data_IF_595231506125
#
_entry.id   IF_595231506125
#
_cell.length_a   1.000
_cell.length_b   1.000
_cell.length_c   1.000
_cell.angle_alpha   90.00
_cell.angle_beta   90.00
_cell.angle_gamma   90.00
#
_symmetry.space_group_name_H-M   'P 1'
#
loop_
_entity.id
_entity.type
_entity.pdbx_description
1 polymer ?
#
# COMPACT_ATOMS: atom_id res chain seq x y z
N UNK A 1 30.43 -1.59 -24.71
CA UNK A 1 30.05 -1.15 -23.65
C UNK A 1 28.65 0.18 -23.84
N UNK A 2 27.41 -0.85 -23.60
CA UNK A 2 26.26 -0.36 -23.99
C UNK A 2 26.07 0.38 -22.68
N UNK A 3 25.75 2.09 -23.53
CA UNK A 3 24.68 2.43 -22.53
C UNK A 3 23.35 2.61 -22.42
N UNK A 4 22.64 2.12 -21.52
CA UNK A 4 20.99 2.19 -21.66
C UNK A 4 20.75 3.28 -21.32
N UNK A 5 20.28 3.81 -22.29
CA UNK A 5 19.65 5.37 -22.07
C UNK A 5 18.53 5.02 -21.79
N UNK A 6 17.64 4.98 -20.44
CA UNK A 6 16.45 5.24 -20.11
C UNK A 6 15.70 6.21 -20.99
N UNK A 7 14.40 5.98 -21.16
CA UNK A 7 13.78 7.01 -21.82
C UNK A 7 12.72 7.06 -20.92
N UNK A 8 12.39 8.24 -20.57
CA UNK A 8 11.18 8.67 -19.97
C UNK A 8 9.66 7.90 -20.59
N UNK A 9 9.01 7.22 -19.56
CA UNK A 9 7.65 7.16 -19.86
C UNK A 9 7.22 8.05 -20.28
N UNK A 10 6.39 8.75 -21.09
CA UNK A 10 5.75 9.95 -21.70
C UNK A 10 4.16 9.57 -20.72
N UNK A 11 3.99 10.49 -20.17
CA UNK A 11 2.41 10.75 -19.49
C UNK A 11 1.23 10.21 -20.17
N UNK A 12 1.59 10.47 -21.94
CA UNK A 12 0.91 10.11 -23.05
C UNK A 12 -0.07 9.05 -22.83
N UNK A 13 0.61 8.13 -22.73
CA UNK A 13 0.10 6.73 -23.06
C UNK A 13 -0.35 6.24 -21.45
N UNK A 14 -0.61 6.94 -20.43
CA UNK A 14 -0.92 6.31 -18.86
C UNK A 14 -2.49 6.41 -19.17
N UNK A 15 -2.97 4.85 -18.93
CA UNK A 15 -4.33 5.05 -18.84
C UNK A 15 -5.27 5.75 -17.93
N UNK A 16 -6.90 6.09 -17.97
CA UNK A 16 -7.14 6.61 -16.74
C UNK A 16 -7.33 6.23 -15.66
N UNK A 17 -7.40 4.98 -15.34
CA UNK A 17 -6.84 4.36 -13.95
C UNK A 17 -5.78 4.50 -13.58
N UNK A 18 -4.56 4.75 -14.35
CA UNK A 18 -3.26 5.17 -14.34
C UNK A 18 -3.42 6.49 -14.09
N UNK A 19 -3.84 7.44 -14.45
CA UNK A 19 -3.80 9.09 -13.80
C UNK A 19 -4.23 8.72 -12.43
N UNK A 20 -5.89 8.87 -11.98
CA UNK A 20 -6.13 8.18 -10.69
C UNK A 20 -5.65 7.93 -9.31
N UNK A 21 -4.52 6.89 -10.28
CA UNK A 21 -3.98 5.70 -9.57
C UNK A 21 -4.73 4.96 -8.51
N UNK A 22 -5.97 4.53 -9.56
CA UNK A 22 -7.21 3.47 -9.05
C UNK A 22 -6.80 2.15 -10.34
N UNK A 23 -7.16 0.90 -9.36
CA UNK A 23 -7.09 0.14 -10.72
C UNK A 23 -8.84 -0.50 -10.85
N UNK A 24 -9.09 -1.25 -11.98
CA UNK A 24 -10.64 -1.27 -12.48
C UNK A 24 -11.06 -2.33 -11.49
N UNK A 25 -10.38 -3.16 -10.80
CA UNK A 25 -10.81 -4.09 -9.75
C UNK A 25 -11.33 -3.31 -8.40
N UNK A 26 -10.86 -2.42 -8.11
CA UNK A 26 -11.39 -2.10 -6.51
C UNK A 26 -12.97 -1.15 -7.13
N UNK A 27 -13.07 -0.59 -8.26
CA UNK A 27 -14.53 0.09 -9.07
C UNK A 27 -15.30 -1.20 -8.99
N UNK A 28 -14.87 -2.26 -8.99
CA UNK A 28 -15.80 -3.31 -9.43
C UNK A 28 -16.52 -4.48 -8.16
N UNK A 29 -15.51 -4.21 -7.06
CA UNK A 29 -15.77 -4.42 -6.13
C UNK A 29 -16.84 -3.76 -5.40
N UNK A 30 -16.53 -2.17 -5.15
CA UNK A 30 -17.03 -1.57 -4.45
C UNK A 30 -18.86 -1.27 -5.50
N UNK A 31 -19.63 -1.23 -4.37
CA UNK A 31 -21.31 -0.79 -5.15
C UNK A 31 -21.45 0.17 -5.55
N UNK A 32 -20.54 1.77 -4.91
CA UNK A 32 -20.84 2.95 -4.71
C UNK A 32 -18.83 2.85 -5.05
N UNK A 33 -18.11 3.25 -6.48
CA UNK A 33 -17.24 3.85 -6.75
C UNK A 33 -17.46 5.27 -7.04
N UNK A 34 -18.50 6.03 -7.03
CA UNK A 34 -17.78 7.60 -7.05
C UNK A 34 -17.13 8.10 -6.27
N UNK A 35 -17.83 7.32 -5.04
CA UNK A 35 -17.02 9.14 -3.57
C UNK A 35 -14.91 8.15 -3.85
N UNK A 36 -15.10 7.08 -3.84
CA UNK A 36 -13.78 6.49 -4.00
C UNK A 36 -12.80 7.29 -5.68
N UNK A 37 -13.77 7.65 -6.32
CA UNK A 37 -12.97 7.80 -7.51
C UNK A 37 -13.42 9.58 -7.44
N UNK A 38 -13.92 10.47 -6.86
CA UNK A 38 -13.46 11.75 -6.33
C UNK A 38 -12.23 11.53 -5.21
N UNK A 39 -12.03 11.03 -4.38
CA UNK A 39 -11.01 11.17 -3.00
C UNK A 39 -9.68 10.97 -3.99
N UNK A 40 -10.00 10.07 -5.05
CA UNK A 40 -8.74 10.05 -5.58
C UNK A 40 -8.60 10.79 -6.87
N UNK A 41 -9.28 11.77 -7.57
CA UNK A 41 -9.08 12.98 -8.08
C UNK A 41 -8.47 13.91 -7.19
N UNK A 42 -9.37 14.10 -5.95
CA UNK A 42 -8.34 15.26 -4.80
C UNK A 42 -7.01 15.12 -5.00
N UNK A 43 -6.84 13.80 -4.36
CA UNK A 43 -5.29 13.56 -4.33
C UNK A 43 -4.72 13.65 -5.56
N UNK A 44 -4.70 13.46 -6.27
CA UNK A 44 -4.19 13.41 -8.15
C UNK A 44 -3.93 14.94 -8.21
N UNK A 45 -4.98 16.23 -7.85
CA UNK A 45 -4.37 16.90 -7.52
C UNK A 45 -3.78 17.88 -6.86
N UNK A 46 -3.67 17.56 -5.82
CA UNK A 46 -2.56 17.80 -4.32
C UNK A 46 -1.84 17.26 -4.86
N UNK A 47 -1.35 16.24 -5.68
CA UNK A 47 0.07 15.69 -5.77
C UNK A 47 0.62 16.46 -7.13
N UNK A 48 0.13 17.60 -8.38
CA UNK A 48 0.18 17.71 -9.59
C UNK A 48 0.60 18.88 -9.33
N UNK A 49 -0.21 19.73 -8.02
CA UNK A 49 -0.18 20.61 -7.67
C UNK A 49 1.33 21.58 -8.29
N UNK A 50 1.12 22.76 -9.46
CA UNK A 50 2.39 23.56 -9.85
C UNK A 50 3.12 24.03 -8.84
N UNK A 51 2.88 23.95 -7.58
CA UNK A 51 3.48 24.58 -6.05
C UNK A 51 4.47 23.31 -5.78
N UNK A 52 4.34 22.53 -5.86
CA UNK A 52 4.56 20.95 -5.40
C UNK A 52 5.60 20.19 -6.63
N UNK A 53 5.03 20.25 -7.42
CA UNK A 53 6.36 19.54 -8.77
C UNK A 53 6.99 20.92 -9.15
N UNK A 54 7.47 22.00 -8.78
CA UNK A 54 8.53 22.99 -8.83
C UNK A 54 10.11 22.22 -7.92
N UNK A 55 9.32 21.25 -6.82
CA UNK A 55 10.47 21.37 -5.92
C UNK A 55 10.76 19.17 -5.87
N UNK A 56 10.18 19.04 -6.91
CA UNK A 56 10.02 17.67 -6.97
C UNK A 56 10.83 16.18 -7.87
N UNK A 57 11.64 15.71 -7.48
CA UNK A 57 12.39 14.85 -7.86
C UNK A 57 11.98 14.56 -9.43
N UNK A 58 12.87 14.27 -10.25
CA UNK A 58 12.83 13.73 -11.80
C UNK A 58 12.53 12.59 -11.86
N UNK A 59 12.22 11.41 -11.04
CA UNK A 59 11.30 10.28 -11.01
C UNK A 59 10.13 10.26 -11.02
N UNK A 60 9.22 11.35 -10.81
CA UNK A 60 8.07 11.24 -10.31
C UNK A 60 7.08 11.56 -11.59
N UNK A 61 6.21 11.18 -11.91
CA UNK A 61 5.64 11.26 -13.15
C UNK A 61 4.57 12.15 -12.55
N UNK A 62 3.94 13.10 -13.32
CA UNK A 62 3.39 14.12 -12.92
C UNK A 62 1.91 14.08 -14.33
N UNK A 63 1.12 14.22 -13.96
CA UNK A 63 -0.39 14.44 -14.51
C UNK A 63 -0.61 15.75 -14.83
N UNK A 64 -0.94 16.37 -16.14
CA UNK A 64 -1.80 17.47 -16.30
C UNK A 64 -3.25 17.53 -15.82
N UNK A 65 -3.04 18.70 -15.06
CA UNK A 65 -5.06 18.99 -14.21
C UNK A 65 -6.08 18.71 -15.36
N UNK A 66 -5.73 18.75 -16.51
CA UNK A 66 -6.50 18.17 -17.66
C UNK A 66 -7.07 16.89 -17.95
N UNK A 67 -5.67 16.25 -17.70
CA UNK A 67 -5.67 14.69 -17.73
C UNK A 67 -6.50 13.99 -16.48
N UNK A 68 -6.33 14.30 -15.71
CA UNK A 68 -7.12 14.43 -14.37
C UNK A 68 -8.33 14.59 -14.05
N UNK A 69 -8.84 15.55 -14.65
CA UNK A 69 -10.62 16.03 -15.21
C UNK A 69 -10.72 14.85 -15.68
N UNK A 70 -10.08 14.92 -17.03
CA UNK A 70 -10.61 13.68 -17.99
C UNK A 70 -10.61 12.47 -17.49
N UNK A 71 -9.90 11.87 -16.94
CA UNK A 71 -9.95 10.58 -16.53
C UNK A 71 -11.18 10.40 -15.54
N UNK A 72 -11.46 11.71 -14.47
CA UNK A 72 -12.87 12.00 -13.60
C UNK A 72 -13.59 11.47 -14.59
N UNK A 73 -13.75 12.46 -15.69
CA UNK A 73 -15.37 12.14 -15.60
C UNK A 73 -15.41 10.84 -16.64
N UNK A 74 -14.74 10.44 -17.28
CA UNK A 74 -14.60 8.99 -18.23
C UNK A 74 -14.71 8.27 -17.17
N UNK A 75 -14.43 8.01 -15.74
CA UNK A 75 -14.39 6.89 -14.54
C UNK A 75 -15.48 6.91 -14.00
N UNK A 76 -16.07 8.40 -13.62
CA UNK A 76 -16.87 8.85 -12.81
C UNK A 76 -18.77 8.31 -13.24
N UNK A 77 -18.89 8.13 -14.39
CA UNK A 77 -19.83 7.14 -15.37
C UNK A 77 -19.93 5.79 -15.75
N UNK A 78 -20.29 4.99 -15.24
CA UNK A 78 -20.49 3.51 -15.48
C UNK A 78 -20.28 2.99 -17.17
N UNK A 79 -21.58 3.95 -18.01
CA UNK A 79 -21.80 4.27 -19.46
C UNK A 79 -20.72 4.25 -20.12
N UNK A 80 -19.30 5.47 -19.70
CA UNK A 80 -18.52 6.49 -19.59
C UNK A 80 -17.48 5.53 -20.23
N UNK A 81 -17.27 4.31 -18.57
CA UNK A 81 -16.13 3.82 -18.22
C UNK A 81 -16.16 2.84 -19.04
N UNK A 82 -17.59 2.10 -19.01
CA UNK A 82 -17.51 0.80 -20.17
C UNK A 82 -17.24 0.90 -21.53
N UNK A 83 -17.35 2.00 -21.42
CA UNK A 83 -16.95 1.87 -22.83
C UNK A 83 -15.43 2.52 -23.54
N UNK A 84 -15.04 3.22 -22.53
CA UNK A 84 -13.54 3.16 -22.26
C UNK A 84 -13.01 1.74 -22.39
N UNK A 85 -13.24 1.09 -21.47
CA UNK A 85 -13.08 -0.35 -20.84
C UNK A 85 -12.67 -0.97 -22.60
N UNK A 86 -13.98 -1.08 -22.89
CA UNK A 86 -14.26 -1.60 -24.57
C UNK A 86 -12.98 -1.36 -25.58
N UNK A 87 -12.83 0.51 -25.40
CA UNK A 87 -11.79 0.55 -26.60
C UNK A 87 -10.11 0.09 -25.98
N UNK A 88 -9.88 -0.16 -24.56
CA UNK A 88 -8.58 -0.47 -24.18
C UNK A 88 -8.40 -2.18 -24.71
N UNK A 89 -10.07 -2.77 -24.50
CA UNK A 89 -9.51 -4.06 -24.77
C UNK A 89 -9.40 -4.40 -26.77
N UNK A 90 -9.70 -3.01 -27.51
CA UNK A 90 -9.92 -3.00 -29.05
C UNK A 90 -8.10 -3.09 -29.17
N UNK A 91 -7.53 -1.51 -28.57
CA UNK A 91 -6.75 -1.03 -28.56
C UNK A 91 -5.37 -1.76 -28.69
N UNK A 92 -5.11 -2.63 -26.98
CA UNK A 92 -4.27 -3.40 -26.80
C UNK A 92 -3.87 -4.22 -27.89
N UNK A 93 -2.50 -4.19 -28.74
CA UNK A 93 -1.91 -5.00 -29.46
C UNK A 93 -1.17 -6.34 -28.56
N UNK A 94 -1.87 -7.57 -29.09
CA UNK A 94 -1.64 -8.63 -28.04
C UNK A 94 0.01 -9.00 -27.73
N UNK A 95 0.57 -8.14 -28.07
CA UNK A 95 2.36 -8.26 -27.80
C UNK A 95 3.10 -7.48 -26.80
N UNK A 96 2.10 -7.13 -25.56
CA UNK A 96 2.44 -6.22 -24.68
C UNK A 96 2.11 -6.72 -23.06
N UNK A 97 2.15 -8.22 -23.30
CA UNK A 97 1.90 -8.83 -22.40
C UNK A 97 3.37 -8.92 -20.83
N UNK A 98 4.56 -8.45 -21.35
CA UNK A 98 5.62 -8.27 -20.57
C UNK A 98 5.94 -6.39 -20.93
N UNK A 99 6.17 -5.95 -19.88
CA UNK A 99 7.03 -4.41 -19.84
C UNK A 99 6.15 -3.56 -20.34
N UNK A 100 5.61 -2.51 -19.49
CA UNK A 100 6.08 -1.32 -19.23
C UNK A 100 4.46 -0.67 -18.12
N UNK A 101 5.16 -0.54 -16.83
CA UNK A 101 4.22 0.11 -16.02
C UNK A 101 2.65 -0.42 -15.61
N UNK A 102 2.78 -1.10 -15.70
CA UNK A 102 1.28 -1.81 -15.60
C UNK A 102 1.54 -2.12 -13.73
N UNK A 103 0.49 -1.38 -13.32
CA UNK A 103 0.16 -1.36 -11.85
C UNK A 103 0.15 -2.93 -11.37
N UNK A 104 1.33 -3.40 -11.20
CA UNK A 104 1.24 -4.78 -10.49
C UNK A 104 0.61 -4.10 -8.87
N UNK A 105 -0.40 -4.40 -8.69
CA UNK A 105 -1.32 -4.75 -8.12
C UNK A 105 -0.60 -6.19 -7.33
N UNK A 106 1.01 -6.23 -6.74
CA UNK A 106 1.72 -7.05 -6.21
C UNK A 106 1.08 -6.73 -4.89
N UNK A 107 1.03 -8.02 -4.32
CA UNK A 107 1.38 -8.23 -2.37
C UNK A 107 2.57 -7.69 -2.18
N UNK A 108 2.58 -6.26 -1.72
CA UNK A 108 4.20 -6.23 -1.01
C UNK A 108 4.23 -6.60 0.37
N UNK A 109 5.65 -7.75 0.15
CA UNK A 109 5.85 -8.48 1.22
C UNK A 109 6.53 -7.87 2.55
N UNK A 110 6.48 -7.67 3.61
CA UNK A 110 6.92 -6.74 4.59
C UNK A 110 7.12 -7.90 6.14
N UNK A 111 8.18 -7.85 6.93
CA UNK A 111 8.34 -8.15 8.16
C UNK A 111 7.62 -7.15 9.32
N UNK A 112 7.19 -7.52 9.77
CA UNK A 112 6.77 -7.12 11.26
C UNK A 112 7.64 -5.86 11.74
N UNK A 113 8.80 -6.03 12.37
CA UNK A 113 9.93 -5.80 12.98
C UNK A 113 10.53 -4.69 11.67
N UNK A 114 9.80 -4.03 10.77
CA UNK A 114 9.91 -3.46 9.64
C UNK A 114 9.27 -2.31 9.61
N UNK A 115 8.16 -2.49 10.34
CA UNK A 115 6.75 -1.61 10.66
C UNK A 115 7.44 -0.71 11.57
N UNK A 116 6.11 1.00 11.30
CA UNK A 116 6.78 1.55 12.41
C UNK A 116 5.22 0.97 13.43
N UNK A 117 5.49 0.99 14.70
CA UNK A 117 4.63 0.83 15.57
C UNK A 117 4.34 2.15 16.48
N UNK A 118 2.91 2.50 16.77
CA UNK A 118 2.20 3.64 17.39
C UNK A 118 2.29 3.42 18.86
N UNK A 119 3.47 3.65 19.87
CA UNK A 119 2.87 3.45 21.25
C UNK A 119 1.64 4.06 21.57
N UNK A 120 1.03 5.05 21.41
CA UNK A 120 0.22 5.69 21.70
C UNK A 120 -1.51 4.90 21.34
N UNK A 121 -1.11 4.30 20.05
CA UNK A 121 -2.33 4.00 19.49
C UNK A 121 -2.00 2.37 19.55
N UNK A 122 -1.77 1.66 20.15
CA UNK A 122 -1.30 0.51 19.91
C UNK A 122 -1.80 -0.32 18.58
N UNK A 123 -1.01 0.43 17.63
CA UNK A 123 -0.85 0.13 16.02
C UNK A 123 -0.14 -0.19 15.29
N UNK A 124 0.42 -0.54 14.06
CA UNK A 124 0.96 -0.73 13.43
C UNK A 124 0.41 -0.28 11.84
N UNK A 125 1.31 0.88 11.47
CA UNK A 125 0.84 2.09 10.10
C UNK A 125 1.82 1.77 9.47
N UNK A 126 1.71 2.30 8.13
CA UNK A 126 2.83 2.25 7.18
C UNK A 126 1.98 3.40 6.03
N UNK A 127 3.00 4.07 5.52
CA UNK A 127 2.60 4.86 4.06
C UNK A 127 2.81 4.05 2.92
N UNK A 128 1.66 4.53 2.10
CA UNK A 128 1.37 3.50 1.17
C UNK A 128 2.24 4.42 -0.13
N UNK A 129 2.67 3.63 -1.32
CA UNK A 129 3.43 4.50 -2.12
C UNK A 129 2.35 5.30 -3.61
N UNK A 130 1.38 5.17 -2.75
CA UNK A 130 -0.02 6.05 -3.24
C UNK A 130 0.10 7.61 -2.76
N UNK A 131 0.80 7.54 -1.40
CA UNK A 131 0.37 8.84 -1.19
C UNK A 131 -0.23 8.93 0.54
N UNK A 132 -0.88 8.13 0.56
CA UNK A 132 -1.58 7.97 1.90
C UNK A 132 -0.55 7.74 3.02
N UNK A 133 -0.44 8.58 4.36
CA UNK A 133 0.26 8.33 5.17
C UNK A 133 -0.20 6.84 6.67
N UNK A 134 -1.43 6.85 6.14
CA UNK A 134 -2.02 5.77 7.14
C UNK A 134 -3.20 5.37 6.50
N UNK A 135 -2.92 4.64 5.56
CA UNK A 135 -3.38 3.43 4.37
C UNK A 135 -3.32 2.17 4.62
N UNK A 136 -1.95 1.52 5.76
CA UNK A 136 -2.09 0.20 6.10
C UNK A 136 -2.23 0.64 7.94
N UNK A 137 -3.06 -0.05 8.20
CA UNK A 137 -3.39 0.28 9.59
C UNK A 137 -3.74 -1.12 9.84
N UNK A 138 -3.38 -1.89 11.02
CA UNK A 138 -3.72 -2.99 12.01
C UNK A 138 -3.29 -2.88 13.32
N UNK A 139 -4.15 -3.79 14.25
CA UNK A 139 -3.49 -3.67 15.58
C UNK A 139 -3.09 -5.33 15.80
N UNK A 140 -2.96 -5.49 17.23
CA UNK A 140 -2.48 -6.73 18.22
C UNK A 140 -3.40 -7.89 17.54
N UNK A 141 -4.58 -7.37 18.12
CA UNK A 141 -5.50 -8.27 18.04
C UNK A 141 -6.45 -8.76 16.19
N UNK A 142 -5.70 -7.78 14.97
CA UNK A 142 -5.62 -8.18 13.56
C UNK A 142 -4.69 -9.63 13.86
N UNK A 143 -3.45 -9.59 14.38
CA UNK A 143 -2.14 -10.40 13.95
C UNK A 143 -2.49 -11.46 15.39
N UNK A 144 -3.13 -12.12 16.48
CA UNK A 144 -3.61 -12.53 16.80
C UNK A 144 -4.58 -13.38 16.37
N UNK A 145 -5.35 -13.13 15.31
CA UNK A 145 -6.27 -14.44 14.87
C UNK A 145 -5.96 -14.47 13.68
N UNK A 146 -4.61 -14.36 13.38
CA UNK A 146 -4.03 -15.30 12.16
C UNK A 146 -2.34 -15.39 12.76
N UNK A 147 -2.62 -15.79 13.63
CA UNK A 147 -1.08 -16.50 14.61
C UNK A 147 -1.17 -17.52 14.30
N UNK A 148 -1.58 -18.41 13.91
CA UNK A 148 -1.51 -19.92 12.81
C UNK A 148 -0.88 -19.88 11.63
N UNK A 149 -1.40 -18.64 11.18
CA UNK A 149 -0.83 -18.71 9.70
C UNK A 149 0.16 -17.74 9.87
N UNK A 150 0.58 -16.66 10.50
CA UNK A 150 1.78 -16.44 10.24
C UNK A 150 2.36 -15.21 10.01
N UNK A 151 1.02 -14.79 8.89
CA UNK A 151 0.80 -13.57 7.62
C UNK A 151 -0.41 -12.70 8.09
N UNK A 152 -0.17 -11.56 7.76
CA UNK A 152 -1.56 -10.15 7.82
C UNK A 152 -2.24 -10.21 6.29
N UNK A 153 -2.98 -9.76 6.19
CA UNK A 153 -2.95 -9.41 4.56
C UNK A 153 -3.73 -8.00 4.76
N UNK A 154 -2.94 -7.14 4.45
CA UNK A 154 -3.64 -5.92 4.65
C UNK A 154 -4.04 -4.76 3.48
N UNK A 155 -5.30 -4.18 3.33
CA UNK A 155 -5.54 -4.20 1.86
C UNK A 155 -5.45 -2.48 2.55
N UNK A 156 -4.86 -1.57 1.66
CA UNK A 156 -4.52 -0.14 1.57
C UNK A 156 -6.03 0.65 1.45
N UNK A 157 -6.54 1.63 2.09
CA UNK A 157 -7.84 2.27 1.97
C UNK A 157 -7.87 3.01 1.07
N UNK A 158 -6.86 3.23 0.14
CA UNK A 158 -7.05 4.73 -0.78
C UNK A 158 -6.50 4.26 -2.07
N UNK A 159 -6.25 2.64 -2.22
CA UNK A 159 -5.63 2.22 -3.69
C UNK A 159 -6.11 0.69 -3.58
N UNK A 160 -5.34 -0.03 -4.60
CA UNK A 160 -5.85 -1.23 -4.87
C UNK A 160 -4.55 -1.58 -4.16
N UNK A 161 -3.58 -1.69 -4.08
CA UNK A 161 -2.48 -2.01 -3.32
C UNK A 161 -2.34 -3.54 -1.91
N UNK A 162 -2.37 -4.39 -2.00
CA UNK A 162 -2.24 -5.21 -0.90
C UNK A 162 -0.90 -5.68 0.18
N UNK A 163 -0.78 -5.34 1.52
CA UNK A 163 0.39 -5.13 2.13
C UNK A 163 0.40 -6.78 2.82
N UNK A 164 1.32 -7.51 2.73
CA UNK A 164 1.01 -9.01 3.70
C UNK A 164 2.05 -8.60 4.36
N UNK A 165 2.23 -8.88 5.83
CA UNK A 165 2.66 -8.77 6.85
C UNK A 165 3.44 -10.20 7.13
N UNK A 166 4.52 -10.35 7.15
CA UNK A 166 5.18 -11.73 7.87
C UNK A 166 5.65 -11.79 9.40
N UNK A 167 5.19 -12.36 10.30
CA UNK A 167 5.19 -12.31 11.62
C UNK A 167 5.59 -13.52 12.29
N UNK A 168 6.44 -13.95 13.59
CA UNK A 168 6.69 -14.84 13.93
C UNK A 168 6.09 -14.62 15.20
N UNK A 169 5.15 -15.55 15.57
CA UNK A 169 4.69 -15.85 16.96
C UNK A 169 5.91 -16.55 18.08
N UNK A 170 6.24 -15.90 18.83
CA UNK A 170 7.29 -16.35 19.78
C UNK A 170 6.30 -17.03 20.92
N UNK A 171 6.24 -18.21 20.95
CA UNK A 171 5.51 -18.80 22.42
C UNK A 171 6.98 -18.31 23.10
N UNK A 172 6.50 -17.68 24.03
CA UNK A 172 7.17 -17.12 25.30
C UNK A 172 7.23 -18.81 26.43
N UNK A 173 7.94 -19.43 26.36
CA UNK A 173 7.72 -20.94 27.40
C UNK A 173 9.44 -20.98 27.18
N UNK A 174 9.66 -20.11 28.38
CA UNK A 174 11.15 -20.45 29.01
C UNK A 174 12.17 -19.00 29.24
N UNK A 175 11.99 -17.78 29.72
CA UNK A 175 12.96 -17.79 30.64
C UNK A 175 12.42 -16.81 31.89
N UNK A 176 12.02 -16.95 33.40
CA UNK A 176 12.14 -15.84 34.48
C UNK A 176 11.47 -16.86 35.72
N UNK A 177 13.05 -17.56 36.38
CA UNK A 177 12.57 -17.81 37.54
C UNK A 177 13.86 -18.26 38.25
N UNK A 178 14.38 -17.18 37.92
CA UNK A 178 15.70 -16.82 38.78
C UNK A 178 15.87 -15.51 40.10
N UNK A 179 16.11 -15.81 41.24
CA UNK A 179 15.74 -14.90 42.17
C UNK A 179 14.47 -14.63 43.10
N UNK A 180 14.31 -15.84 44.39
CA UNK A 180 14.49 -15.70 45.74
C UNK A 180 14.79 -16.44 46.85
N UNK A 181 16.18 -15.81 47.65
CA UNK A 181 16.12 -16.07 48.84
C UNK A 181 15.44 -17.02 50.07
N UNK A 182 16.39 -17.82 50.14
CA UNK A 182 16.28 -18.18 51.29
C UNK A 182 17.60 -18.22 52.49
N UNK A 183 17.05 -17.32 52.96
CA UNK A 183 18.52 -17.15 54.41
C UNK A 183 17.66 -18.03 55.28
N UNK A 184 18.25 -19.06 55.66
CA UNK A 184 18.22 -19.32 56.80
C UNK A 184 19.29 -19.80 57.60
N UNK A 185 20.20 -18.77 58.88
CA UNK A 185 20.80 -18.10 59.42
C UNK A 185 19.93 -19.75 60.57
N UNK A 186 21.08 -20.51 60.77
CA UNK A 186 21.26 -21.16 62.33
C UNK A 186 23.12 -21.83 62.41
N UNK A 187 23.38 -21.04 62.56
CA UNK A 187 24.78 -21.26 63.78
C UNK A 187 23.91 -22.07 65.10
N UNK A 188 23.95 -22.82 65.12
CA UNK A 188 24.29 -23.27 66.86
C UNK A 188 24.92 -24.41 66.87
N UNK A 189 25.89 -25.05 67.31
CA UNK A 189 26.73 -25.73 68.64
C UNK A 189 25.88 -26.63 68.58
N UNK A 190 27.70 -28.00 68.39
CA UNK A 190 27.94 -28.88 69.16
C UNK A 190 29.26 -29.55 68.67
N UNK A 191 30.36 -29.30 68.98
CA UNK A 191 31.52 -30.69 69.08
C UNK A 191 32.39 -30.03 70.17
#
# INVERSE_FOLDING_TARGET
MASSQYAPISADTATHYQVLNITPALLDTQHDSAPLIKRAYHRALLRNHPDKVANADSSSVFYTVDQITTALNILSSPSSRSAYDAALRVSRPTAAAGRDGSFQTGVENVDLDDLAFDEDQECWYRPCRCGNEHSYEFREADLEEVSDEGELVVGCLDCSLWLRVHFAVMDDEEEEEDDTKHSDNTHKKTS
#
